data_IF_511992712665
#
_entry.id   IF_511992712665
#
_cell.length_a   1.000
_cell.length_b   1.000
_cell.length_c   1.000
_cell.angle_alpha   90.00
_cell.angle_beta   90.00
_cell.angle_gamma   90.00
#
_symmetry.space_group_name_H-M   'P 1'
#
loop_
_entity.id
_entity.type
_entity.pdbx_description
1 polymer ?
#
# COMPACT_ATOMS: atom_id res chain seq x y z
N UNK A 1 -19.13 -9.59 -8.54
CA UNK A 1 -18.50 -9.71 -10.02
C UNK A 1 -16.82 -9.41 -10.86
N UNK A 2 -16.48 -10.22 -11.29
CA UNK A 2 -14.78 -10.53 -11.59
C UNK A 2 -14.56 -9.48 -12.65
N UNK A 3 -13.35 -8.88 -12.68
CA UNK A 3 -12.96 -8.00 -13.98
C UNK A 3 -11.91 -8.43 -14.51
N UNK A 4 -12.13 -8.77 -15.43
CA UNK A 4 -10.91 -9.43 -16.22
C UNK A 4 -10.48 -8.66 -17.85
N UNK A 5 -9.10 -8.14 -17.45
CA UNK A 5 -8.82 -7.60 -18.88
C UNK A 5 -8.30 -8.02 -19.69
N UNK A 6 -8.73 -8.16 -20.90
CA UNK A 6 -8.39 -8.82 -22.39
C UNK A 6 -7.62 -7.55 -23.38
N UNK A 7 -5.86 -8.13 -23.26
CA UNK A 7 -5.29 -7.06 -23.90
C UNK A 7 -4.67 -7.94 -25.29
N UNK A 8 -5.04 -7.48 -26.11
CA UNK A 8 -5.14 -8.33 -27.45
C UNK A 8 -5.55 -7.50 -28.66
N UNK A 9 -4.45 -7.32 -29.95
CA UNK A 9 -5.02 -6.09 -31.01
C UNK A 9 -5.84 -7.15 -32.03
N UNK A 10 -6.29 -8.39 -31.48
CA UNK A 10 -6.73 -9.17 -33.00
C UNK A 10 -8.29 -9.35 -32.10
N UNK A 11 -9.28 -8.52 -32.69
CA UNK A 11 -10.63 -8.42 -32.35
C UNK A 11 -11.50 -9.98 -31.87
N UNK A 12 -10.66 -10.82 -32.81
CA UNK A 12 -11.41 -11.96 -33.41
C UNK A 12 -11.25 -12.81 -32.07
N UNK A 13 -9.49 -12.76 -31.44
CA UNK A 13 -9.29 -13.40 -30.67
C UNK A 13 -10.22 -13.18 -29.33
N UNK A 14 -10.18 -11.89 -28.87
CA UNK A 14 -10.90 -11.14 -28.24
C UNK A 14 -12.26 -12.04 -28.18
N UNK A 15 -13.23 -12.17 -29.32
CA UNK A 15 -14.03 -12.95 -29.62
C UNK A 15 -14.20 -14.26 -29.15
N UNK A 16 -13.24 -15.00 -29.23
CA UNK A 16 -12.85 -16.65 -29.23
C UNK A 16 -12.96 -16.69 -27.63
N UNK A 17 -11.70 -15.56 -26.65
CA UNK A 17 -11.98 -15.83 -25.65
C UNK A 17 -13.44 -15.14 -24.84
N UNK A 18 -14.14 -14.44 -25.55
CA UNK A 18 -15.36 -14.00 -25.03
C UNK A 18 -16.46 -15.32 -24.92
N UNK A 19 -16.43 -16.56 -25.86
CA UNK A 19 -17.28 -17.03 -26.50
C UNK A 19 -16.33 -18.26 -25.37
N UNK A 20 -15.45 -18.62 -24.83
CA UNK A 20 -14.95 -19.60 -24.11
C UNK A 20 -15.45 -19.44 -22.71
N UNK A 21 -15.93 -18.07 -22.25
CA UNK A 21 -16.39 -17.67 -20.92
C UNK A 21 -17.64 -18.02 -20.83
N UNK A 22 -18.39 -17.61 -21.75
CA UNK A 22 -20.09 -17.96 -21.62
C UNK A 22 -20.24 -19.49 -21.67
N UNK A 23 -19.09 -20.77 -21.84
CA UNK A 23 -18.91 -22.19 -21.20
C UNK A 23 -18.47 -22.62 -20.09
N UNK A 24 -17.74 -21.44 -19.37
CA UNK A 24 -17.65 -21.80 -17.52
C UNK A 24 -18.62 -21.76 -16.81
N UNK A 25 -18.63 -23.01 -16.17
CA UNK A 25 -18.85 -23.55 -15.14
C UNK A 25 -19.51 -23.13 -13.78
N UNK A 26 -18.71 -21.99 -14.01
CA UNK A 26 -18.14 -21.17 -11.96
C UNK A 26 -17.78 -19.56 -12.29
N UNK A 27 -18.36 -18.85 -11.55
CA UNK A 27 -18.06 -17.53 -11.33
C UNK A 27 -18.63 -16.57 -11.89
N UNK A 28 -18.98 -15.70 -12.09
CA UNK A 28 -19.55 -14.34 -12.94
C UNK A 28 -18.36 -13.26 -13.04
N UNK A 29 -18.14 -13.25 -14.67
CA UNK A 29 -17.22 -12.76 -14.71
C UNK A 29 -17.31 -11.50 -16.24
N UNK A 30 -16.94 -10.10 -15.92
CA UNK A 30 -16.95 -9.09 -16.82
C UNK A 30 -15.54 -8.71 -17.55
N UNK A 31 -15.90 -9.31 -18.74
CA UNK A 31 -14.33 -8.66 -19.83
C UNK A 31 -14.41 -7.35 -20.34
N UNK A 32 -13.52 -6.76 -19.70
CA UNK A 32 -12.37 -5.32 -20.75
C UNK A 32 -12.17 -5.93 -21.59
N UNK A 33 -11.83 -5.32 -22.58
CA UNK A 33 -11.36 -5.82 -23.91
C UNK A 33 -10.35 -4.14 -23.89
N UNK A 34 -8.97 -4.65 -24.20
CA UNK A 34 -8.08 -3.09 -24.72
C UNK A 34 -7.21 -3.37 -26.16
N UNK A 35 -7.30 -3.22 -27.27
CA UNK A 35 -6.46 -3.48 -28.66
C UNK A 35 -5.21 -2.50 -28.38
N UNK A 36 -4.60 -1.64 -27.68
CA UNK A 36 -3.72 -1.59 -27.86
C UNK A 36 -2.86 -1.65 -26.68
N UNK A 37 -1.35 -1.57 -26.64
CA UNK A 37 -0.31 -1.52 -25.67
C UNK A 37 -0.25 -0.58 -24.50
N UNK A 38 -0.60 0.59 -25.14
CA UNK A 38 -0.57 1.68 -24.35
C UNK A 38 -2.08 2.07 -23.17
N UNK A 39 -3.23 1.67 -23.98
CA UNK A 39 -4.57 1.64 -23.21
C UNK A 39 -4.88 0.39 -22.14
N UNK A 40 -3.92 -0.77 -22.46
CA UNK A 40 -3.73 -1.94 -21.43
C UNK A 40 -2.98 -1.89 -20.53
N UNK A 41 -1.99 -0.91 -20.85
CA UNK A 41 -0.86 -0.38 -19.62
C UNK A 41 -1.89 0.44 -18.51
N UNK A 42 -2.34 1.40 -18.94
CA UNK A 42 -3.16 2.16 -18.71
C UNK A 42 -3.89 1.69 -17.34
N UNK A 43 -4.87 0.91 -18.21
CA UNK A 43 -5.93 0.19 -17.49
C UNK A 43 -5.70 -0.53 -16.59
N UNK A 44 -4.53 -1.07 -16.44
CA UNK A 44 -3.35 -2.18 -15.81
C UNK A 44 -3.10 -1.92 -14.53
N UNK A 45 -2.33 -0.43 -14.48
CA UNK A 45 -2.38 0.12 -13.32
C UNK A 45 -3.08 1.02 -12.94
N UNK A 46 -4.40 1.11 -13.20
CA UNK A 46 -5.34 1.08 -12.18
C UNK A 46 -5.75 0.38 -11.23
N UNK A 47 -5.72 -0.84 -10.98
CA UNK A 47 -5.72 -1.90 -10.15
C UNK A 47 -7.37 -2.08 -10.33
N UNK A 48 -7.62 -2.06 -11.34
CA UNK A 48 -9.33 -2.07 -11.13
C UNK A 48 -9.58 -3.58 -11.48
N UNK A 49 -8.83 -4.41 -12.16
CA UNK A 49 -8.94 -6.00 -12.50
C UNK A 49 -8.29 -7.05 -12.11
N UNK A 50 -8.82 -8.15 -11.65
CA UNK A 50 -8.80 -8.94 -11.18
C UNK A 50 -7.44 -9.77 -11.66
N UNK A 51 -7.92 -10.14 -13.03
CA UNK A 51 -6.50 -10.83 -13.38
C UNK A 51 -6.58 -10.13 -14.79
N UNK A 52 -5.41 -10.38 -15.84
CA UNK A 52 -5.72 -9.71 -17.14
C UNK A 52 -4.61 -10.91 -17.87
N UNK A 53 -5.55 -10.92 -19.24
CA UNK A 53 -5.36 -11.83 -20.59
C UNK A 53 -4.68 -11.08 -21.31
N UNK A 54 -3.05 -11.37 -21.39
CA UNK A 54 -2.65 -10.63 -22.00
C UNK A 54 -1.79 -11.42 -23.35
N UNK A 55 -2.07 -11.11 -25.10
CA UNK A 55 -1.34 -11.28 -26.13
C UNK A 55 0.21 -10.86 -25.67
N UNK A 56 0.89 -11.61 -26.65
CA UNK A 56 2.62 -11.79 -26.83
C UNK A 56 2.54 -10.55 -27.73
N UNK A 57 2.14 -10.23 -28.91
CA UNK A 57 1.82 -9.46 -29.61
C UNK A 57 1.19 -8.32 -29.69
N UNK A 58 1.63 -7.12 -29.42
CA UNK A 58 0.56 -6.00 -29.61
C UNK A 58 1.40 -4.99 -30.80
N UNK A 59 0.68 -5.07 -31.92
CA UNK A 59 1.29 -4.13 -33.11
C UNK A 59 3.25 -4.34 -33.37
N UNK A 60 3.67 -3.39 -32.88
CA UNK A 60 4.86 -2.99 -32.88
C UNK A 60 5.66 -3.55 -31.58
N UNK A 61 5.18 -3.36 -30.68
CA UNK A 61 5.65 -4.14 -29.16
C UNK A 61 4.91 -5.42 -28.80
N UNK A 62 5.82 -5.74 -27.77
CA UNK A 62 5.33 -7.39 -27.52
C UNK A 62 5.02 -7.40 -25.77
N UNK A 63 4.44 -8.43 -25.68
CA UNK A 63 3.36 -8.31 -24.14
C UNK A 63 4.65 -8.61 -22.98
N UNK A 64 5.95 -8.69 -23.34
CA UNK A 64 6.89 -9.39 -22.16
C UNK A 64 7.22 -7.81 -21.63
N UNK A 65 7.14 -6.93 -22.54
CA UNK A 65 7.36 -4.94 -22.25
C UNK A 65 6.19 -4.43 -21.63
N UNK A 66 5.45 -5.16 -21.85
CA UNK A 66 3.95 -4.46 -21.33
C UNK A 66 3.98 -5.02 -19.70
N UNK A 67 4.62 -6.20 -19.45
CA UNK A 67 4.48 -6.84 -18.19
C UNK A 67 5.30 -6.54 -16.86
N UNK A 68 6.34 -6.11 -17.82
CA UNK A 68 8.08 -5.30 -17.03
C UNK A 68 7.69 -3.99 -16.69
N UNK A 69 6.91 -3.18 -18.06
CA UNK A 69 6.74 -1.41 -17.56
C UNK A 69 5.70 -1.90 -16.37
N UNK A 70 4.70 -2.73 -16.35
CA UNK A 70 3.11 -2.63 -15.31
C UNK A 70 3.99 -3.21 -14.00
N UNK A 71 5.15 -4.43 -14.24
CA UNK A 71 5.49 -4.65 -12.93
C UNK A 71 6.77 -3.41 -12.26
N UNK A 72 7.11 -2.57 -12.85
CA UNK A 72 8.38 -1.64 -12.48
C UNK A 72 7.15 -0.19 -12.41
N UNK A 73 6.57 -0.44 -13.08
CA UNK A 73 5.29 0.62 -12.13
C UNK A 73 4.24 0.26 -10.89
N UNK A 74 4.62 -0.84 -10.13
CA UNK A 74 3.71 -1.51 -8.94
C UNK A 74 2.68 -2.08 -9.47
N UNK A 75 2.44 -2.19 -10.59
CA UNK A 75 0.86 -3.24 -11.11
C UNK A 75 1.25 -4.48 -10.22
N UNK A 76 0.02 -5.38 -9.62
CA UNK A 76 0.12 -6.29 -8.71
C UNK A 76 -1.07 -7.04 -9.28
N UNK A 77 -1.63 -6.79 -11.03
CA UNK A 77 -2.60 -7.28 -11.78
C UNK A 77 -2.01 -8.99 -11.92
N UNK A 78 -2.91 -9.83 -11.62
CA UNK A 78 -2.11 -11.11 -12.21
C UNK A 78 -2.50 -11.17 -13.58
N UNK A 79 -1.29 -11.56 -14.14
CA UNK A 79 -1.01 -12.02 -15.72
C UNK A 79 -1.27 -13.44 -16.25
N UNK A 80 -2.33 -13.65 -17.06
CA UNK A 80 -1.82 -14.51 -17.53
C UNK A 80 -1.36 -14.67 -19.37
N UNK A 81 -0.80 -14.80 -19.65
CA UNK A 81 0.00 -15.04 -21.00
C UNK A 81 -0.55 -15.27 -22.11
N UNK A 82 -0.93 -14.94 -23.22
CA UNK A 82 -1.66 -15.56 -24.44
C UNK A 82 -0.40 -15.70 -25.75
N UNK A 83 0.03 -16.76 -26.62
CA UNK A 83 0.95 -16.98 -27.22
C UNK A 83 0.32 -17.68 -28.36
N UNK A 84 1.08 -17.45 -29.63
CA UNK A 84 0.56 -18.26 -30.69
C UNK A 84 1.09 -19.63 -31.29
N UNK A 85 2.21 -19.60 -29.89
CA UNK A 85 3.46 -20.90 -30.73
C UNK A 85 3.61 -20.93 -29.34
N UNK A 86 3.73 -22.36 -29.25
CA UNK A 86 4.45 -23.16 -28.15
C UNK A 86 5.79 -22.91 -28.24
N UNK A 87 6.58 -22.15 -27.60
CA UNK A 87 8.16 -21.96 -27.83
C UNK A 87 8.90 -22.43 -26.52
N UNK A 88 9.46 -23.11 -25.83
CA UNK A 88 9.91 -23.39 -24.47
C UNK A 88 11.02 -21.67 -24.43
N UNK A 89 11.28 -21.09 -24.80
CA UNK A 89 11.73 -19.73 -24.57
C UNK A 89 10.92 -18.85 -24.48
N UNK A 90 9.58 -18.70 -25.31
CA UNK A 90 8.74 -17.29 -25.15
C UNK A 90 8.01 -17.68 -23.23
N UNK A 91 7.71 -19.04 -23.41
CA UNK A 91 6.98 -19.62 -21.91
C UNK A 91 8.09 -19.42 -20.90
N UNK A 92 9.38 -19.53 -20.71
CA UNK A 92 10.03 -19.21 -19.91
C UNK A 92 10.55 -17.59 -19.57
N UNK A 93 10.43 -16.84 -20.70
CA UNK A 93 10.76 -15.43 -20.29
C UNK A 93 9.21 -14.73 -20.33
N UNK A 94 8.06 -15.76 -20.42
CA UNK A 94 6.80 -14.34 -19.77
C UNK A 94 7.14 -14.66 -18.26
N UNK A 95 7.27 -16.19 -17.65
CA UNK A 95 7.15 -16.81 -16.32
C UNK A 95 8.10 -15.27 -16.11
N UNK A 96 9.49 -15.46 -16.31
CA UNK A 96 10.56 -14.47 -16.11
C UNK A 96 10.07 -13.22 -15.61
N UNK A 97 9.55 -12.80 -16.63
CA UNK A 97 8.81 -11.56 -16.75
C UNK A 97 7.81 -11.19 -15.89
N UNK A 98 7.30 -12.44 -15.00
CA UNK A 98 6.17 -12.12 -14.39
C UNK A 98 4.75 -12.99 -14.74
N UNK A 99 4.36 -13.16 -15.50
CA UNK A 99 2.99 -13.72 -16.11
C UNK A 99 3.34 -14.90 -14.74
N UNK A 100 1.61 -15.06 -14.35
CA UNK A 100 1.58 -16.26 -13.54
C UNK A 100 1.34 -17.95 -14.52
N UNK A 101 1.05 -17.75 -15.41
CA UNK A 101 0.31 -19.02 -16.27
C UNK A 101 0.78 -18.30 -17.93
N UNK A 102 0.30 -19.39 -18.79
CA UNK A 102 0.35 -19.22 -20.00
C UNK A 102 -0.38 -20.01 -20.80
N UNK A 103 -0.90 -19.71 -22.16
CA UNK A 103 -1.69 -20.48 -22.61
C UNK A 103 -1.61 -20.27 -24.11
N UNK A 104 -1.61 -21.25 -24.88
CA UNK A 104 -1.24 -21.25 -27.04
C UNK A 104 -2.45 -21.01 -26.90
N UNK A 105 -2.88 -20.11 -27.77
CA UNK A 105 -3.82 -19.82 -28.39
C UNK A 105 -4.48 -20.34 -29.43
N UNK A 106 -4.08 -21.17 -29.69
CA UNK A 106 -4.42 -22.81 -30.70
C UNK A 106 -4.91 -24.00 -29.66
N UNK A 107 -4.95 -24.04 -29.01
CA UNK A 107 -5.14 -25.08 -27.89
C UNK A 107 -5.99 -24.44 -26.33
N UNK A 108 -6.66 -23.24 -26.47
CA UNK A 108 -7.18 -22.89 -25.07
C UNK A 108 -8.80 -23.45 -25.40
N UNK A 109 -9.24 -24.44 -24.62
CA UNK A 109 -10.45 -24.48 -24.65
C UNK A 109 -11.06 -23.91 -23.65
N UNK A 110 -12.16 -23.62 -23.15
CA UNK A 110 -12.97 -22.95 -21.84
C UNK A 110 -12.42 -23.92 -20.67
N UNK A 111 -12.16 -25.25 -20.66
CA UNK A 111 -11.83 -26.17 -19.21
C UNK A 111 -10.47 -24.99 -19.10
N UNK A 112 -9.44 -25.50 -19.98
CA UNK A 112 -7.85 -24.80 -19.93
C UNK A 112 -7.79 -23.62 -19.13
N UNK A 113 -8.73 -22.74 -20.11
CA UNK A 113 -8.97 -21.31 -19.87
C UNK A 113 -9.44 -20.55 -18.43
N UNK A 114 -10.69 -21.37 -17.98
CA UNK A 114 -11.24 -21.34 -16.73
C UNK A 114 -10.56 -21.93 -15.58
N UNK A 115 -9.39 -23.22 -15.87
CA UNK A 115 -8.28 -23.18 -14.80
C UNK A 115 -7.29 -22.44 -14.66
N UNK A 116 -7.05 -21.47 -15.99
CA UNK A 116 -5.67 -21.12 -15.79
C UNK A 116 -6.12 -19.92 -14.95
N UNK A 117 -7.71 -19.00 -15.19
CA UNK A 117 -7.92 -18.28 -14.47
C UNK A 117 -7.51 -18.19 -13.20
N UNK A 118 -8.61 -19.20 -12.71
CA UNK A 118 -8.71 -19.83 -11.56
C UNK A 118 -7.18 -19.88 -10.47
N UNK A 119 -6.43 -20.59 -11.20
CA UNK A 119 -4.89 -20.37 -10.66
C UNK A 119 -4.12 -18.93 -10.37
N UNK A 120 -4.60 -18.45 -11.13
CA UNK A 120 -3.63 -16.60 -11.73
C UNK A 120 -4.88 -16.38 -10.76
N UNK A 121 -6.15 -16.17 -10.37
CA UNK A 121 -6.38 -15.40 -9.30
C UNK A 121 -6.21 -15.97 -7.83
N UNK A 122 -5.89 -17.46 -7.13
CA UNK A 122 -6.08 -18.03 -6.49
C UNK A 122 -3.85 -17.67 -6.11
N UNK A 123 -3.21 -17.96 -6.57
CA UNK A 123 -1.93 -16.98 -6.87
C UNK A 123 -1.95 -15.33 -6.47
N UNK A 124 -2.40 -15.09 -7.12
CA UNK A 124 -2.63 -13.61 -7.14
C UNK A 124 -3.10 -13.25 -5.58
N UNK A 125 -3.61 -13.70 -5.31
CA UNK A 125 -4.50 -13.53 -3.70
C UNK A 125 -3.16 -13.91 -2.82
N UNK A 126 -3.19 -15.19 -2.74
CA UNK A 126 -1.51 -15.84 -1.77
C UNK A 126 -0.91 -14.79 -1.86
N UNK A 127 -0.11 -14.22 -2.97
CA UNK A 127 0.93 -12.96 -2.74
C UNK A 127 0.67 -12.49 -2.64
N UNK A 128 -0.62 -11.76 -2.47
CA UNK A 128 -0.98 -10.09 -1.66
C UNK A 128 -1.33 -10.60 -0.61
N UNK A 129 -1.62 -11.86 0.17
CA UNK A 129 -2.01 -11.97 1.58
C UNK A 129 -0.51 -11.88 2.13
N UNK A 130 0.69 -12.68 1.39
CA UNK A 130 1.81 -12.98 1.57
C UNK A 130 2.63 -11.54 1.66
N UNK A 131 2.42 -10.51 0.95
CA UNK A 131 2.50 -9.28 1.10
C UNK A 131 2.09 -8.51 2.03
N UNK A 132 0.98 -8.57 2.67
CA UNK A 132 0.29 -8.01 3.70
C UNK A 132 0.91 -8.11 5.12
N UNK A 133 0.88 -9.20 4.51
CA UNK A 133 1.55 -10.32 6.24
C UNK A 133 3.47 -9.66 5.95
N UNK A 134 4.00 -9.14 5.08
CA UNK A 134 5.17 -8.99 5.43
C UNK A 134 5.30 -7.22 5.43
N UNK A 135 4.12 -6.43 5.07
CA UNK A 135 4.22 -4.75 5.54
C UNK A 135 3.27 -4.83 5.81
N UNK A 136 2.16 -4.89 6.52
CA UNK A 136 1.39 -4.60 7.38
C UNK A 136 1.69 -4.77 8.36
N UNK A 137 0.79 -4.39 9.87
CA UNK A 137 0.86 -4.50 10.66
C UNK A 137 -0.64 -5.19 10.96
N UNK A 138 -0.76 -6.31 11.42
CA UNK A 138 -2.03 -7.46 11.21
C UNK A 138 -3.46 -6.96 12.20
N UNK A 139 -3.02 -5.73 13.57
CA UNK A 139 -3.90 -5.27 14.33
C UNK A 139 -4.61 -4.24 13.43
N UNK A 140 -3.88 -3.30 12.95
CA UNK A 140 -4.32 -2.08 12.36
C UNK A 140 -4.21 -2.40 11.55
N UNK A 141 -3.15 -2.92 10.01
CA UNK A 141 -3.61 -2.27 9.08
C UNK A 141 -3.15 -1.48 8.57
N UNK A 142 -2.17 -0.80 9.39
CA UNK A 142 -1.10 0.20 8.73
C UNK A 142 0.21 -0.41 8.29
N UNK A 143 1.36 -0.01 8.05
CA UNK A 143 2.52 -0.37 7.47
C UNK A 143 3.53 -0.60 8.86
N UNK A 144 3.85 -2.03 8.63
CA UNK A 144 4.21 -2.08 10.35
C UNK A 144 5.94 -1.38 9.94
N UNK A 145 6.53 -1.85 10.94
CA UNK A 145 8.01 -1.03 11.61
C UNK A 145 9.25 -1.43 10.46
N UNK A 146 8.94 -2.84 9.34
CA UNK A 146 9.77 -3.28 8.42
C UNK A 146 9.50 -2.16 7.58
N UNK A 147 8.85 -2.11 6.88
CA UNK A 147 8.23 -1.44 5.55
C UNK A 147 8.26 0.21 6.00
N UNK A 148 8.02 0.45 6.96
CA UNK A 148 8.60 1.87 7.24
C UNK A 148 9.88 2.35 7.34
N UNK A 149 10.27 1.34 8.16
CA UNK A 149 11.95 1.66 7.81
C UNK A 149 12.31 1.85 6.19
N UNK A 150 12.07 0.91 5.47
CA UNK A 150 12.45 0.85 3.74
C UNK A 150 11.49 2.35 3.35
N UNK A 151 10.39 2.37 3.10
CA UNK A 151 9.51 3.68 2.49
C UNK A 151 10.37 4.93 3.55
N UNK A 152 10.62 5.03 4.85
CA UNK A 152 11.64 6.07 4.88
C UNK A 152 12.79 6.73 4.35
N UNK A 153 13.60 5.70 4.11
CA UNK A 153 15.04 5.31 3.32
C UNK A 153 14.89 5.98 2.02
N UNK A 154 13.73 5.56 1.47
CA UNK A 154 13.81 5.45 0.24
C UNK A 154 13.35 7.21 -0.07
N UNK A 155 12.51 7.67 0.67
CA UNK A 155 11.91 9.00 0.83
C UNK A 155 13.14 10.05 1.24
N UNK A 156 13.92 10.14 1.88
CA UNK A 156 15.01 10.52 2.41
C UNK A 156 15.81 10.57 1.33
N UNK A 157 16.26 9.63 0.43
CA UNK A 157 17.20 9.38 -0.35
C UNK A 157 16.36 10.71 -1.78
N UNK A 158 15.22 10.32 -1.85
CA UNK A 158 14.24 11.48 -2.94
C UNK A 158 13.98 12.95 -2.35
N UNK A 159 13.84 12.88 -1.21
CA UNK A 159 14.29 14.35 -0.23
C UNK A 159 15.49 15.19 -0.46
N UNK A 160 16.99 14.15 -0.73
CA UNK A 160 18.14 14.53 -1.00
C UNK A 160 18.19 15.09 -2.52
N UNK A 161 17.55 14.03 -2.88
CA UNK A 161 17.94 14.28 -4.48
C UNK A 161 16.94 15.41 -4.91
N UNK A 162 15.86 15.41 -4.67
CA UNK A 162 15.08 17.06 -5.42
C UNK A 162 15.33 17.90 -4.71
N UNK A 163 15.71 17.94 -3.17
CA UNK A 163 15.78 19.58 -2.55
C UNK A 163 14.39 19.50 -1.86
N UNK A 164 13.60 18.77 -1.90
CA UNK A 164 12.50 18.93 -1.22
C UNK A 164 12.21 18.23 0.08
N UNK A 165 11.41 19.32 1.18
CA UNK A 165 11.02 18.77 2.21
C UNK A 165 10.37 17.54 2.60
N UNK A 166 10.84 16.23 3.48
CA UNK A 166 10.74 15.48 4.08
C UNK A 166 10.46 15.59 6.05
N UNK A 167 8.89 15.41 6.23
CA UNK A 167 8.78 15.03 7.58
C UNK A 167 8.36 14.07 8.16
N UNK A 168 8.73 13.88 9.37
CA UNK A 168 8.41 12.60 10.11
C UNK A 168 7.31 13.42 11.14
N UNK A 169 6.24 12.42 11.71
CA UNK A 169 5.52 12.51 13.28
C UNK A 169 5.73 10.91 13.86
N UNK A 170 6.01 11.43 14.99
CA UNK A 170 5.75 10.16 15.50
C UNK A 170 4.95 10.51 16.61
N UNK A 171 4.18 9.76 16.84
CA UNK A 171 2.70 9.58 17.75
C UNK A 171 2.55 8.47 18.23
N UNK A 172 2.09 8.85 19.88
CA UNK A 172 1.96 7.62 21.14
C UNK A 172 0.68 8.14 21.42
N UNK A 173 0.05 6.89 21.68
CA UNK A 173 -1.07 6.77 22.34
C UNK A 173 -0.98 7.28 24.36
N UNK A 174 -1.21 7.81 24.62
CA UNK A 174 -1.29 8.48 25.96
C UNK A 174 -2.06 7.83 26.88
N UNK A 175 -1.05 7.02 28.02
CA UNK A 175 -1.24 6.63 29.06
C UNK A 175 -1.74 5.05 28.61
N UNK A 176 -1.59 4.44 27.61
CA UNK A 176 -2.26 3.00 26.97
C UNK A 176 -1.85 1.74 27.85
N UNK A 177 -0.62 1.60 28.35
CA UNK A 177 -0.42 0.60 29.59
C UNK A 177 -2.01 0.63 30.57
N UNK A 178 -2.50 1.72 30.75
CA UNK A 178 -3.55 1.65 31.55
C UNK A 178 -4.73 1.48 31.35
N UNK A 179 -4.94 1.30 30.12
CA UNK A 179 -6.13 0.91 29.25
C UNK A 179 -5.85 -0.76 29.39
N UNK A 180 -5.04 -1.15 29.35
CA UNK A 180 -4.56 -2.53 28.95
C UNK A 180 -4.89 -3.18 30.32
N UNK A 181 -4.46 -2.44 31.43
CA UNK A 181 -4.20 -3.16 32.85
C UNK A 181 -5.71 -2.97 33.75
N UNK A 182 -6.38 -1.87 33.17
CA UNK A 182 -7.63 -1.89 33.73
C UNK A 182 -8.89 -2.75 33.17
N UNK A 183 -8.75 -2.31 31.63
CA UNK A 183 -10.00 -3.09 30.66
C UNK A 183 -9.20 -4.27 29.46
N UNK A 184 -8.03 -4.60 30.14
CA UNK A 184 -7.85 -5.89 29.36
C UNK A 184 -7.54 -6.04 27.44
N UNK A 185 -6.60 -6.69 27.14
CA UNK A 185 -5.94 -6.79 25.80
C UNK A 185 -6.71 -6.29 24.81
N UNK A 186 -8.16 -7.04 25.22
CA UNK A 186 -8.83 -7.01 23.69
C UNK A 186 -9.76 -5.32 24.04
N UNK A 187 -9.46 -4.68 24.65
CA UNK A 187 -10.01 -3.33 24.81
C UNK A 187 -8.74 -2.39 24.50
N UNK A 188 -7.72 -2.82 24.52
CA UNK A 188 -6.58 -2.44 24.27
C UNK A 188 -6.13 -2.29 22.91
N UNK A 189 -6.55 -3.30 22.24
CA UNK A 189 -6.43 -3.84 20.76
C UNK A 189 -7.51 -2.62 19.72
N UNK A 190 -8.81 -3.04 20.45
CA UNK A 190 -10.19 -2.01 20.08
C UNK A 190 -9.47 -0.63 19.93
N UNK A 191 -8.77 -0.19 20.71
CA UNK A 191 -8.09 1.22 21.25
C UNK A 191 -7.06 1.73 19.68
N UNK A 192 -6.12 0.52 19.70
CA UNK A 192 -5.23 0.75 18.98
C UNK A 192 -6.27 0.86 17.31
N UNK A 193 -6.91 -0.19 17.02
CA UNK A 193 -7.36 -0.37 15.65
C UNK A 193 -8.40 1.11 15.69
N UNK A 194 -8.84 1.58 16.48
CA UNK A 194 -9.82 3.13 15.98
C UNK A 194 -8.98 4.50 15.97
N UNK A 195 -8.06 4.21 17.10
CA UNK A 195 -6.54 5.06 16.95
C UNK A 195 -5.96 4.96 15.44
N UNK A 196 -5.58 4.07 15.18
CA UNK A 196 -5.19 3.62 13.61
C UNK A 196 -5.47 4.50 12.27
N UNK A 197 -6.98 4.23 12.30
CA UNK A 197 -7.68 4.41 11.68
C UNK A 197 -8.04 6.08 11.67
N UNK A 198 -8.02 6.59 12.73
CA UNK A 198 -8.37 8.25 12.82
C UNK A 198 -7.35 8.41 12.67
N UNK A 199 -5.90 8.46 13.17
CA UNK A 199 -4.69 8.75 12.81
C UNK A 199 -4.52 8.78 11.29
N UNK A 200 -4.71 7.57 10.33
CA UNK A 200 -4.48 7.45 9.02
C UNK A 200 -5.47 7.97 8.51
N UNK A 201 -6.61 8.57 8.73
CA UNK A 201 -7.71 9.64 8.44
C UNK A 201 -6.99 11.07 8.36
N UNK A 202 -5.54 11.56 9.04
CA UNK A 202 -5.66 12.65 8.92
C UNK A 202 -4.19 12.95 7.88
N UNK A 203 -4.11 11.79 6.52
CA UNK A 203 -3.01 12.32 5.92
C UNK A 203 -3.19 12.12 5.23
N UNK A 204 -2.72 12.79 3.92
CA UNK A 204 -2.99 12.89 2.15
C UNK A 204 -2.67 11.59 1.76
N UNK A 205 -3.20 10.81 0.41
CA UNK A 205 -3.04 9.43 -0.21
C UNK A 205 -1.33 9.13 -0.77
N UNK A 206 -0.66 10.39 -0.77
CA UNK A 206 0.75 9.99 -0.85
C UNK A 206 1.72 10.04 0.73
N UNK A 207 1.04 10.05 1.78
CA UNK A 207 1.77 10.26 2.67
C UNK A 207 1.28 8.91 3.11
N UNK A 208 2.25 8.55 4.11
CA UNK A 208 2.23 6.67 4.73
C UNK A 208 2.09 6.77 6.11
N UNK A 209 1.21 6.16 6.43
CA UNK A 209 0.95 5.73 8.42
C UNK A 209 1.62 4.34 8.51
N UNK A 210 2.33 4.28 9.57
CA UNK A 210 2.70 3.21 10.22
C UNK A 210 2.62 2.72 11.68
N UNK A 211 2.30 1.57 12.38
CA UNK A 211 2.78 0.95 13.32
C UNK A 211 4.16 0.98 13.88
N UNK A 212 4.66 1.23 14.49
CA UNK A 212 6.62 1.04 14.67
C UNK A 212 6.34 0.23 15.98
N UNK A 213 6.09 0.29 17.35
CA UNK A 213 5.66 -0.42 18.23
C UNK A 213 4.53 -0.55 18.69
N UNK A 214 4.46 -0.83 20.10
CA UNK A 214 3.54 -1.36 20.91
C UNK A 214 1.97 -0.33 20.43
N UNK A 215 2.37 1.10 21.27
CA UNK A 215 1.35 2.13 21.14
C UNK A 215 2.25 3.01 20.31
N UNK A 216 2.90 3.20 19.49
CA UNK A 216 3.50 3.78 18.93
C UNK A 216 2.78 3.91 17.48
N UNK A 217 2.83 5.07 16.72
CA UNK A 217 2.55 5.09 15.24
C UNK A 217 3.59 6.40 14.62
N UNK A 218 3.97 6.36 13.40
CA UNK A 218 4.43 7.30 12.38
C UNK A 218 3.85 7.72 11.16
N UNK A 219 4.00 8.42 11.17
CA UNK A 219 3.45 9.84 9.88
C UNK A 219 4.92 10.09 8.71
N UNK A 220 5.05 10.12 7.24
CA UNK A 220 5.90 10.17 6.56
C UNK A 220 5.22 11.01 6.03
N UNK A 221 5.20 12.38 5.58
CA UNK A 221 4.94 13.59 5.28
C UNK A 221 6.11 13.72 4.17
N UNK A 222 5.30 13.53 2.87
CA UNK A 222 6.93 13.85 1.69
C UNK A 222 5.73 14.97 1.03
N UNK A 223 7.26 16.24 0.50
CA UNK A 223 6.76 17.11 0.20
C UNK A 223 5.98 18.24 1.18
N UNK A 224 6.61 18.22 2.40
CA UNK A 224 6.20 18.92 3.92
C UNK A 224 7.10 19.28 4.52
N UNK A 225 6.96 20.46 4.98
CA UNK A 225 7.60 21.24 5.63
C UNK A 225 6.85 20.86 7.39
N UNK A 226 7.93 21.54 8.18
CA UNK A 226 7.67 21.36 9.85
C UNK A 226 6.48 21.48 10.20
N UNK A 227 6.05 23.61 9.46
CA UNK A 227 4.69 23.76 9.92
C UNK A 227 3.38 23.03 9.29
N UNK A 228 3.88 22.52 8.51
CA UNK A 228 2.40 21.81 7.87
C UNK A 228 2.23 20.50 8.66
N UNK A 229 3.56 20.13 8.81
CA UNK A 229 3.46 18.63 9.41
C UNK A 229 2.95 18.71 10.99
N UNK A 230 3.53 20.03 11.35
CA UNK A 230 2.39 20.27 12.77
C UNK A 230 1.40 20.33 13.08
N UNK A 231 0.59 21.24 12.06
CA UNK A 231 -0.81 21.19 11.72
C UNK A 231 -1.39 19.25 11.32
N UNK A 232 -0.88 18.80 10.28
CA UNK A 232 -1.14 17.10 10.04
C UNK A 232 -0.97 16.67 11.88
N UNK A 233 0.36 16.56 12.70
CA UNK A 233 0.30 16.07 13.70
C UNK A 233 -0.94 16.50 14.91
N UNK A 234 -1.52 17.64 15.01
CA UNK A 234 -2.54 18.13 15.25
C UNK A 234 -4.00 18.41 15.12
N UNK A 235 -4.13 17.88 14.00
CA UNK A 235 -5.36 17.00 13.56
C UNK A 235 -5.10 15.79 13.69
N UNK A 236 -4.37 15.05 13.34
CA UNK A 236 -4.35 13.61 13.84
C UNK A 236 -4.51 12.77 15.33
N UNK A 237 -3.95 14.07 16.11
CA UNK A 237 -4.28 13.73 17.30
C UNK A 237 -5.66 14.67 18.41
N UNK A 238 -5.82 15.64 17.45
CA UNK A 238 -7.61 16.00 17.96
C UNK A 238 -8.17 15.41 17.09
N UNK A 239 -8.07 14.17 16.09
CA UNK A 239 -8.90 13.34 15.58
C UNK A 239 -9.24 11.90 16.96
N UNK A 240 -8.17 11.51 17.26
CA UNK A 240 -8.04 10.36 17.93
C UNK A 240 -8.63 10.89 19.45
N UNK A 241 -8.77 11.99 20.22
CA UNK A 241 -9.39 12.85 21.22
C UNK A 241 -10.83 12.90 20.86
N UNK A 242 -11.71 12.97 19.82
CA UNK A 242 -12.70 13.62 19.41
C UNK A 242 -14.04 12.97 19.54
N UNK A 243 -13.41 11.63 19.90
CA UNK A 243 -14.54 10.82 20.52
C UNK A 243 -13.82 9.36 21.42
N UNK A 244 -14.85 9.42 22.95
CA UNK A 244 -14.31 8.17 23.51
C UNK A 244 -14.25 6.77 21.87
N UNK A 245 -13.41 5.90 22.51
CA UNK A 245 -13.47 5.08 21.25
C UNK A 245 -14.14 3.63 21.87
N UNK A 246 -14.90 3.20 21.75
CA UNK A 246 -15.59 2.35 21.71
C UNK A 246 -14.93 0.72 21.89
N UNK A 247 -14.98 -0.25 22.81
CA UNK A 247 -14.34 -1.32 22.94
C UNK A 247 -15.56 -2.15 23.46
N UNK A 248 -14.97 -3.60 22.87
CA UNK A 248 -16.04 -4.81 23.54
C UNK A 248 -16.69 -4.04 24.78
N UNK A 249 -18.31 -4.81 24.18
CA UNK A 249 -19.49 -4.62 25.51
C UNK A 249 -20.31 -3.79 25.86
N UNK A 250 -19.64 -2.24 24.78
CA UNK A 250 -20.05 -0.82 25.00
C UNK A 250 -19.41 0.00 25.91
N UNK A 251 -17.94 -0.64 25.94
CA UNK A 251 -17.23 0.15 27.20
C UNK A 251 -17.12 1.34 26.44
N UNK A 252 -16.50 2.58 26.75
CA UNK A 252 -16.50 4.13 25.92
C UNK A 252 -15.50 4.27 26.71
N UNK A 253 -14.00 4.61 26.01
CA UNK A 253 -12.59 5.33 26.96
C UNK A 253 -12.36 6.51 26.22
N UNK A 254 -12.21 7.22 26.69
CA UNK A 254 -11.12 8.43 26.17
C UNK A 254 -9.88 8.37 26.34
N UNK A 255 -9.45 8.23 25.20
CA UNK A 255 -7.51 8.18 24.96
C UNK A 255 -7.62 9.04 24.44
N UNK A 256 -5.67 10.00 24.31
CA UNK A 256 -5.24 10.75 23.91
C UNK A 256 -4.30 10.30 23.39
N UNK A 257 -3.79 11.56 22.59
CA UNK A 257 -2.09 11.15 21.98
C UNK A 257 -1.58 12.07 22.25
N UNK A 258 -0.61 11.70 21.97
CA UNK A 258 0.73 12.57 21.77
C UNK A 258 1.85 12.98 20.45
N UNK A 259 2.02 13.60 20.13
CA UNK A 259 3.06 13.79 18.88
C UNK A 259 4.19 14.71 18.99
N UNK A 260 5.08 13.98 18.30
CA UNK A 260 6.63 14.67 18.01
C UNK A 260 6.89 15.43 16.29
N UNK A 261 7.16 15.78 15.87
CA UNK A 261 7.59 16.61 14.67
C UNK A 261 8.97 16.81 14.33
N UNK A 262 9.29 16.15 13.58
CA UNK A 262 10.97 16.78 12.67
C UNK A 262 10.70 16.92 11.15
N UNK A 263 11.95 17.58 10.82
CA UNK A 263 11.80 17.76 9.25
C UNK A 263 13.17 17.59 8.83
N UNK A 264 13.00 17.26 7.49
CA UNK A 264 14.55 16.75 6.70
C UNK A 264 14.72 18.40 5.28
N UNK A 265 15.74 19.23 5.69
CA UNK A 265 16.99 18.72 5.90
C UNK A 265 16.98 20.07 7.46
N UNK A 266 15.34 20.27 7.71
CA UNK A 266 16.21 21.44 8.88
C UNK A 266 16.59 20.73 10.32
N UNK A 267 16.22 19.94 10.53
CA UNK A 267 16.15 19.34 12.11
C UNK A 267 17.31 17.87 12.20
N UNK A 268 17.67 17.06 10.74
CA UNK A 268 18.37 15.95 10.58
C UNK A 268 19.06 16.30 9.25
N UNK A 269 20.22 15.39 8.85
CA UNK A 269 20.77 15.03 8.00
C UNK A 269 20.56 13.73 7.54
N UNK A 270 19.77 12.71 7.71
CA UNK A 270 19.26 11.39 7.68
C UNK A 270 17.93 11.09 8.27
N UNK A 271 18.26 9.46 7.89
CA UNK A 271 16.47 9.23 8.68
C UNK A 271 16.44 8.82 9.90
N UNK A 272 17.83 8.27 10.72
CA UNK A 272 17.91 7.79 11.77
C UNK A 272 18.19 9.71 12.48
N UNK A 273 18.17 10.85 12.26
CA UNK A 273 18.57 11.67 12.62
C UNK A 273 16.83 12.33 13.07
N UNK A 274 16.44 12.32 11.83
CA UNK A 274 15.03 12.71 11.42
C UNK A 274 14.02 12.21 12.77
N UNK A 275 14.38 10.58 12.68
CA UNK A 275 13.08 10.15 13.73
C UNK A 275 13.85 10.40 14.91
N UNK A 276 14.83 10.38 15.54
CA UNK A 276 15.70 10.88 16.98
C UNK A 276 14.91 12.42 17.42
N UNK A 277 15.15 13.33 16.25
CA UNK A 277 14.70 14.69 16.05
C UNK A 277 12.70 14.82 16.73
N UNK A 278 12.32 13.72 16.23
CA UNK A 278 10.80 13.58 16.87
C UNK A 278 10.67 12.74 17.48
N UNK A 279 11.41 12.25 17.90
CA UNK A 279 11.24 11.17 19.63
C UNK A 279 11.41 11.98 20.26
N UNK A 280 12.55 13.29 20.14
CA UNK A 280 12.75 14.45 21.45
C UNK A 280 11.72 14.94 21.81
N UNK A 281 11.00 15.56 20.58
CA UNK A 281 9.52 16.49 20.90
C UNK A 281 8.75 15.71 20.79
N UNK A 282 8.10 14.49 20.43
CA UNK A 282 7.22 13.81 21.44
C UNK A 282 7.60 13.37 22.66
N UNK A 283 8.95 13.44 23.21
CA UNK A 283 9.37 13.21 24.78
C UNK A 283 8.80 14.45 25.06
N UNK A 284 9.03 15.64 24.96
CA UNK A 284 8.81 16.83 24.52
C UNK A 284 7.28 17.52 25.42
N UNK A 285 6.59 16.98 24.20
CA UNK A 285 5.06 16.80 24.16
C UNK A 285 4.27 15.90 25.37
N UNK A 286 5.13 14.32 26.01
CA UNK A 286 4.51 13.91 27.28
C UNK A 286 4.86 14.73 28.08
N UNK A 287 6.56 15.46 28.61
CA UNK A 287 6.56 16.12 29.65
C UNK A 287 5.73 17.23 29.89
N UNK A 288 5.22 17.73 28.68
CA UNK A 288 4.43 18.92 28.94
C UNK A 288 3.13 18.92 29.16
N UNK A 289 2.57 17.92 29.44
CA UNK A 289 1.33 17.54 29.97
C UNK A 289 0.23 16.61 29.21
N UNK A 290 0.93 16.13 27.84
CA UNK A 290 0.36 15.52 26.68
C UNK A 290 -0.95 15.91 25.95
N UNK A 291 -1.32 15.08 25.47
CA UNK A 291 -2.42 15.55 23.94
C UNK A 291 -2.01 16.61 23.34
N UNK A 292 -1.19 16.65 23.03
CA UNK A 292 -0.24 17.83 22.27
C UNK A 292 0.61 17.12 20.83
N UNK A 293 1.09 18.40 19.60
CA UNK A 293 2.12 17.73 19.20
C UNK A 293 3.14 18.93 19.35
N UNK A 294 4.34 18.42 19.37
CA UNK A 294 5.72 19.24 19.84
C UNK A 294 6.74 19.13 18.45
N UNK A 295 6.97 20.41 17.91
CA UNK A 295 8.11 20.03 16.50
C UNK A 295 9.75 20.34 17.62
N UNK A 296 10.26 19.75 16.73
CA UNK A 296 11.76 19.90 17.14
C UNK A 296 12.24 21.19 16.88
N UNK A 297 12.79 21.43 18.24
CA UNK A 297 13.69 23.26 18.08
C UNK A 297 14.40 23.15 17.21
N UNK A 298 14.48 24.67 17.00
CA UNK A 298 15.04 24.73 15.44
C UNK A 298 16.74 24.91 16.09
N UNK A 299 17.10 23.83 15.08
CA UNK A 299 18.85 23.67 14.48
C UNK A 299 19.93 24.73 14.72
N UNK A 300 19.13 25.72 13.55
CA UNK A 300 19.38 27.46 13.18
C UNK A 300 19.75 27.90 14.31
N UNK A 301 18.93 28.10 15.58
CA UNK A 301 18.63 29.17 16.54
C UNK A 301 19.53 28.48 17.82
N UNK A 302 20.47 27.96 17.97
CA UNK A 302 20.76 27.37 18.98
C UNK A 302 22.63 28.56 19.18
N UNK A 303 23.12 29.55 20.22
CA UNK A 303 23.74 30.94 20.04
C UNK A 303 25.15 29.89 20.12
#
# INVERSE_FOLDING_TARGET
MTRILVIDDDRLQFRLVQQHFKNFQRGAYELDWSETYEDGLARLLTGAYAVCLLDYRLGQRDGLQLIQEAAASGCRTPIVFLTAESSDNIDIQAMEAGALDYLVKGEISPHSLERSLRYALKLGDTLEALRQLATRDELTGLLNRREYDRILAEEEERSVRFGNPLALVIVDLDRFKSVNDLHGHSAGDAVLKEAARRIAGAIRTVDRAARIGGEEFALILVQTDRASALEVARRAIASVASEPITAGGGLSLPVTASAGVAELPSDAKDAAGLFAAADKALYAAKAGGRNRAVSAPDARGAP
#
